data_IF_903236383308
#
_entry.id   IF_903236383308
#
_cell.length_a   1.000
_cell.length_b   1.000
_cell.length_c   1.000
_cell.angle_alpha   90.00
_cell.angle_beta   90.00
_cell.angle_gamma   90.00
#
_symmetry.space_group_name_H-M   'P 1'
#
loop_
_entity.id
_entity.type
_entity.pdbx_description
1 polymer ?
#
# COMPACT_ATOMS: atom_id res chain seq x y z
N UNK A 1 -56.49 -29.91 9.56
CA UNK A 1 -55.75 -29.21 8.48
C UNK A 1 -55.22 -28.53 9.15
N UNK A 2 -53.61 -29.01 9.02
CA UNK A 2 -52.53 -28.13 9.20
C UNK A 2 -52.09 -27.83 8.18
N UNK A 3 -51.53 -26.16 7.89
CA UNK A 3 -50.85 -25.06 7.06
C UNK A 3 -49.72 -25.62 7.59
N UNK A 4 -48.41 -25.97 6.56
CA UNK A 4 -47.41 -25.85 6.68
C UNK A 4 -47.38 -23.88 6.30
N UNK A 5 -46.97 -23.53 7.31
CA UNK A 5 -45.99 -22.07 6.77
C UNK A 5 -44.21 -23.00 5.76
N UNK A 6 -44.87 -21.99 4.86
CA UNK A 6 -42.95 -22.54 4.07
C UNK A 6 -42.26 -21.27 4.31
N UNK A 7 -41.28 -21.06 5.44
CA UNK A 7 -40.51 -19.70 5.11
C UNK A 7 -39.58 -19.39 4.24
N UNK A 8 -40.19 -18.58 3.17
CA UNK A 8 -38.85 -18.32 1.87
C UNK A 8 -37.60 -18.08 2.63
N UNK A 9 -36.48 -18.60 3.32
CA UNK A 9 -35.49 -18.36 3.24
C UNK A 9 -34.27 -17.14 2.18
N UNK A 10 -34.34 -15.76 2.24
CA UNK A 10 -33.98 -14.71 0.92
C UNK A 10 -32.41 -15.42 1.47
N UNK A 11 -31.83 -16.10 0.25
CA UNK A 11 -30.14 -16.20 0.83
C UNK A 11 -30.03 -14.83 -0.22
N UNK A 12 -29.44 -13.77 0.36
CA UNK A 12 -29.08 -12.55 -0.41
C UNK A 12 -27.48 -13.37 -0.85
N UNK A 13 -26.79 -13.25 -1.87
CA UNK A 13 -25.56 -13.64 -1.83
C UNK A 13 -24.72 -12.11 -1.76
N UNK A 14 -23.68 -12.26 -0.39
CA UNK A 14 -22.92 -11.15 0.25
C UNK A 14 -22.02 -11.34 -1.08
N UNK A 15 -22.15 -10.80 -2.14
CA UNK A 15 -20.97 -9.90 -2.93
C UNK A 15 -19.94 -9.62 -2.20
N UNK A 16 -18.72 -10.29 -2.05
CA UNK A 16 -17.62 -9.85 -0.91
C UNK A 16 -16.83 -9.40 -2.30
N UNK A 17 -17.17 -8.12 -2.36
CA UNK A 17 -16.20 -7.06 -3.26
C UNK A 17 -15.27 -7.37 -2.98
N UNK A 18 -14.46 -8.11 -3.33
CA UNK A 18 -12.87 -8.41 -2.82
C UNK A 18 -12.32 -7.34 -3.65
N UNK A 19 -11.40 -6.23 -2.67
CA UNK A 19 -10.56 -4.95 -3.50
C UNK A 19 -9.66 -5.76 -3.87
N UNK A 20 -9.76 -5.91 -5.15
CA UNK A 20 -8.93 -6.08 -6.23
C UNK A 20 -7.53 -4.91 -5.81
N UNK A 21 -6.67 -5.08 -5.13
CA UNK A 21 -4.96 -4.21 -5.29
C UNK A 21 -4.50 -5.16 -6.09
N UNK A 22 -4.07 -3.96 -7.25
CA UNK A 22 -2.84 -4.03 -8.11
C UNK A 22 -1.53 -4.86 -7.69
N UNK A 23 -1.54 -4.54 -6.48
CA UNK A 23 -0.28 -5.57 -5.22
C UNK A 23 -0.76 -6.40 -5.04
N UNK A 24 0.77 -7.61 -5.85
CA UNK A 24 0.50 -9.23 -5.08
C UNK A 24 1.26 -9.14 -3.59
N UNK A 25 1.86 -8.50 -3.66
CA UNK A 25 2.78 -8.68 -2.71
C UNK A 25 3.22 -7.29 -1.82
N UNK A 26 3.67 -7.09 -0.73
CA UNK A 26 4.43 -5.89 -0.11
C UNK A 26 5.42 -6.56 0.77
N UNK A 27 6.35 -5.92 0.59
CA UNK A 27 7.96 -6.13 2.04
C UNK A 27 8.45 -4.74 2.42
N UNK A 28 8.35 -4.54 3.51
CA UNK A 28 8.77 -3.54 4.09
C UNK A 28 10.27 -3.51 4.93
N UNK A 29 11.35 -2.35 4.81
CA UNK A 29 12.25 -1.95 5.68
C UNK A 29 12.21 -0.99 5.89
N UNK A 30 13.04 -0.34 6.93
CA UNK A 30 13.26 0.87 7.76
C UNK A 30 14.89 1.02 7.51
N UNK A 31 15.33 2.23 7.38
CA UNK A 31 16.33 2.98 7.36
C UNK A 31 16.58 4.48 7.91
N UNK A 32 17.95 4.85 8.71
CA UNK A 32 17.85 6.38 8.76
C UNK A 32 18.74 6.38 7.53
N UNK A 33 18.70 8.15 7.03
CA UNK A 33 19.18 8.44 6.26
C UNK A 33 19.60 9.68 6.37
N UNK A 34 20.63 10.44 5.84
CA UNK A 34 21.52 12.23 6.03
C UNK A 34 20.25 12.86 6.33
N UNK A 35 20.76 13.82 7.41
CA UNK A 35 19.99 14.83 7.81
C UNK A 35 18.57 14.70 9.02
N UNK A 36 18.91 14.05 9.94
CA UNK A 36 18.07 12.92 10.75
C UNK A 36 16.65 12.67 10.31
N UNK A 37 16.95 12.10 9.24
CA UNK A 37 15.47 11.66 8.18
C UNK A 37 15.40 10.18 8.11
N UNK A 38 14.01 9.40 8.04
CA UNK A 38 13.94 8.09 8.09
C UNK A 38 13.52 7.78 7.01
N UNK A 39 13.69 6.51 6.37
CA UNK A 39 13.35 6.50 4.74
C UNK A 39 12.77 4.63 5.14
N UNK A 40 11.78 4.66 4.59
CA UNK A 40 11.12 3.14 4.21
C UNK A 40 10.84 3.45 2.91
N UNK A 41 11.71 1.71 2.88
CA UNK A 41 11.56 1.12 1.90
C UNK A 41 10.56 0.15 1.62
N UNK A 42 8.93 0.15 0.80
CA UNK A 42 8.29 -0.66 0.81
C UNK A 42 8.64 -1.01 -0.93
N UNK A 43 8.56 -2.34 -0.66
CA UNK A 43 8.63 -2.96 -2.23
C UNK A 43 7.10 -3.65 -2.80
N UNK A 44 6.32 -3.42 -3.86
CA UNK A 44 5.51 -3.44 -4.24
C UNK A 44 5.62 -4.18 -5.18
N UNK A 45 5.09 -5.56 -5.64
CA UNK A 45 5.01 -6.54 -6.93
C UNK A 45 3.64 -6.31 -7.84
N UNK A 46 3.84 -6.06 -8.80
CA UNK A 46 2.61 -5.72 -9.36
C UNK A 46 2.27 -7.05 -11.05
N UNK A 47 1.14 -6.99 -11.74
CA UNK A 47 1.57 -7.03 -13.15
C UNK A 47 2.12 -6.49 -14.12
N UNK A 48 3.49 -6.81 -14.66
CA UNK A 48 4.34 -5.99 -15.70
C UNK A 48 3.76 -5.43 -16.45
N UNK A 49 2.25 -6.16 -16.79
CA UNK A 49 1.55 -5.58 -18.07
C UNK A 49 0.53 -4.22 -17.69
N UNK A 50 0.42 -4.12 -16.56
CA UNK A 50 -0.80 -3.09 -15.80
C UNK A 50 -0.17 -1.68 -15.95
N UNK A 51 -1.03 -0.88 -15.90
CA UNK A 51 -0.55 0.90 -15.78
C UNK A 51 -0.70 0.88 -14.52
N UNK A 52 0.22 1.47 -13.68
CA UNK A 52 0.02 1.87 -12.30
C UNK A 52 1.35 3.56 -12.30
N UNK A 53 0.55 4.09 -11.37
CA UNK A 53 1.42 5.60 -10.84
C UNK A 53 0.98 5.54 -9.97
N UNK A 54 2.38 5.58 -8.49
CA UNK A 54 2.01 6.19 -7.52
C UNK A 54 1.90 8.10 -7.53
N UNK A 55 0.70 8.21 -6.69
CA UNK A 55 0.65 9.45 -6.34
C UNK A 55 0.94 10.37 -5.30
N UNK A 56 0.66 9.18 -4.09
CA UNK A 56 1.26 10.02 -2.69
C UNK A 56 1.13 8.91 -1.71
N UNK A 57 2.21 9.10 -1.11
CA UNK A 57 2.93 7.98 0.46
C UNK A 57 2.34 8.89 1.34
N UNK A 58 0.90 8.15 2.04
CA UNK A 58 1.25 8.75 3.92
C UNK A 58 1.87 7.42 4.53
N UNK A 59 2.40 8.05 5.24
CA UNK A 59 2.98 7.35 6.74
C UNK A 59 2.00 7.56 8.11
N UNK A 60 1.65 6.33 8.72
CA UNK A 60 0.49 6.18 9.85
C UNK A 60 1.06 5.66 10.90
N UNK A 61 0.64 6.06 12.07
CA UNK A 61 0.95 5.67 13.52
C UNK A 61 -0.55 5.16 13.55
N UNK A 62 -0.77 4.04 13.27
CA UNK A 62 -2.06 3.43 13.73
C UNK A 62 -2.50 3.70 15.22
N UNK A 63 -1.78 3.90 16.44
CA UNK A 63 -1.76 3.65 17.33
C UNK A 63 -2.47 4.96 18.57
N UNK A 64 -1.86 6.22 17.42
CA UNK A 64 -2.17 7.74 17.95
C UNK A 64 -3.19 8.26 16.63
N UNK A 65 -3.06 7.61 15.48
CA UNK A 65 -3.51 7.45 14.06
C UNK A 65 -2.91 9.41 13.52
N UNK A 66 -1.86 9.47 14.25
CA UNK A 66 -1.10 10.57 13.96
C UNK A 66 -0.26 10.25 12.10
N UNK A 67 -0.01 11.20 11.56
CA UNK A 67 0.44 10.79 10.09
C UNK A 67 1.20 11.89 9.25
N UNK A 68 1.62 11.53 7.95
CA UNK A 68 2.77 12.55 7.42
C UNK A 68 2.98 12.04 6.31
N UNK A 69 2.49 12.64 5.02
CA UNK A 69 2.73 12.61 4.03
C UNK A 69 4.71 12.71 3.51
N UNK A 70 5.03 11.16 3.25
CA UNK A 70 6.12 11.42 3.32
C UNK A 70 6.92 11.99 1.51
N UNK A 71 8.02 12.52 1.79
CA UNK A 71 8.58 12.51 0.56
C UNK A 71 8.76 11.57 -0.27
N UNK A 72 8.38 11.04 -1.49
CA UNK A 72 8.90 9.56 -1.97
C UNK A 72 9.73 9.28 -3.29
N UNK A 73 10.11 8.56 -3.86
CA UNK A 73 10.44 8.28 -5.07
C UNK A 73 10.32 6.89 -5.34
N UNK A 74 10.14 6.53 -6.39
CA UNK A 74 10.24 5.00 -6.89
C UNK A 74 11.21 4.64 -7.78
N UNK A 75 11.98 3.70 -7.65
CA UNK A 75 12.87 3.23 -7.83
C UNK A 75 13.08 1.37 -8.29
N UNK A 76 13.91 1.00 -9.60
CA UNK A 76 13.62 -0.05 -9.57
C UNK A 76 14.17 -1.03 -8.20
N UNK A 77 13.99 -2.45 -8.55
CA UNK A 77 14.36 -3.73 -7.52
C UNK A 77 15.55 -4.06 -7.22
N UNK A 78 16.52 -3.00 -7.83
CA UNK A 78 17.76 -3.20 -7.46
C UNK A 78 18.60 -1.96 -6.69
N UNK A 79 17.46 -1.09 -6.42
CA UNK A 79 17.11 0.28 -6.05
C UNK A 79 18.15 1.65 -6.76
N UNK A 80 19.01 0.96 -7.82
CA UNK A 80 19.88 1.78 -8.72
C UNK A 80 18.63 3.17 -9.71
N UNK A 81 18.02 3.01 -10.02
CA UNK A 81 17.62 3.61 -11.10
C UNK A 81 16.28 4.08 -10.58
N UNK A 82 16.24 5.70 -10.62
CA UNK A 82 14.52 6.29 -10.63
C UNK A 82 13.33 5.88 -11.95
N UNK A 83 12.40 5.68 -11.21
CA UNK A 83 11.16 5.02 -12.32
C UNK A 83 10.25 6.28 -11.96
N UNK A 84 10.12 6.56 -13.58
CA UNK A 84 8.74 7.83 -13.48
C UNK A 84 8.02 6.93 -14.29
N UNK A 85 7.80 5.56 -14.92
CA UNK A 85 7.03 4.96 -15.49
C UNK A 85 7.22 3.41 -14.67
N UNK A 86 5.80 2.82 -14.37
CA UNK A 86 5.99 1.13 -13.90
C UNK A 86 5.57 0.62 -14.81
N UNK A 87 5.19 0.59 -15.70
CA UNK A 87 5.03 -0.60 -17.61
C UNK A 87 6.54 -1.17 -17.55
N UNK A 88 6.23 -2.26 -17.52
CA UNK A 88 7.08 -3.34 -17.72
C UNK A 88 7.77 -4.22 -16.49
N UNK A 89 7.89 -2.80 -15.39
CA UNK A 89 8.31 -3.35 -13.43
C UNK A 89 6.92 -4.38 -13.05
N UNK A 90 7.19 -5.77 -13.05
CA UNK A 90 6.47 -6.68 -12.02
C UNK A 90 7.55 -6.12 -10.21
N UNK A 91 8.19 -5.81 -10.13
CA UNK A 91 8.57 -5.14 -8.59
C UNK A 91 9.51 -3.76 -8.92
N UNK A 92 9.38 -3.30 -7.92
CA UNK A 92 10.21 -1.98 -7.48
C UNK A 92 9.67 -1.15 -5.96
N UNK A 93 10.57 -0.64 -5.90
CA UNK A 93 10.57 0.32 -3.87
C UNK A 93 9.65 1.52 -4.44
N UNK A 94 9.11 1.88 -3.17
CA UNK A 94 8.36 3.15 -2.74
C UNK A 94 9.82 3.39 -1.77
N UNK A 95 10.38 4.23 -1.99
CA UNK A 95 11.40 4.93 -0.73
C UNK A 95 10.90 6.16 -0.13
N UNK A 96 9.81 6.21 0.75
CA UNK A 96 8.97 7.38 1.41
C UNK A 96 9.73 8.04 2.65
N UNK A 97 10.11 9.12 2.49
CA UNK A 97 11.40 9.51 3.59
C UNK A 97 10.24 10.64 4.33
N UNK A 98 10.61 10.69 5.48
CA UNK A 98 9.48 11.55 6.83
C UNK A 98 11.35 12.32 7.58
N UNK A 99 10.80 13.73 7.95
CA UNK A 99 11.63 14.42 8.76
C UNK A 99 11.02 13.97 10.51
N UNK A 100 10.04 13.89 10.46
CA UNK A 100 9.64 13.64 12.27
C UNK A 100 9.93 12.51 12.54
N UNK A 101 11.07 12.47 13.41
CA UNK A 101 11.37 10.71 13.93
C UNK A 101 10.38 10.78 14.97
N UNK A 102 9.31 11.46 15.35
CA UNK A 102 8.51 10.82 16.71
C UNK A 102 7.61 10.47 16.15
N UNK A 103 6.80 10.52 14.24
CA UNK A 103 6.11 9.99 14.04
C UNK A 103 5.88 7.98 14.60
N UNK A 104 6.82 7.38 14.58
CA UNK A 104 7.18 5.79 14.61
C UNK A 104 5.91 4.87 13.57
N UNK A 105 5.43 5.27 12.57
CA UNK A 105 4.92 4.71 11.40
C UNK A 105 4.69 3.19 11.25
N UNK A 106 3.36 2.58 11.22
CA UNK A 106 3.54 1.44 11.77
C UNK A 106 3.18 0.50 10.33
N UNK A 107 2.48 1.80 9.40
CA UNK A 107 1.39 1.28 7.88
C UNK A 107 1.66 2.54 7.02
N UNK A 108 2.12 2.37 5.77
CA UNK A 108 1.69 3.08 4.89
C UNK A 108 0.52 3.12 4.04
N UNK A 109 0.02 4.56 3.70
CA UNK A 109 -1.36 4.36 2.57
C UNK A 109 -0.58 5.30 1.26
N UNK A 110 -0.48 4.02 0.59
CA UNK A 110 -0.23 4.05 -0.82
C UNK A 110 -0.91 4.42 -1.77
N UNK A 111 -0.78 6.09 -1.87
CA UNK A 111 -2.32 6.23 -2.83
C UNK A 111 -1.60 6.21 -4.53
N UNK A 112 -2.57 5.81 -5.19
CA UNK A 112 -2.15 5.16 -6.82
C UNK A 112 -3.11 5.08 -7.65
N UNK A 113 -2.65 5.43 -8.92
CA UNK A 113 -3.74 4.99 -10.11
C UNK A 113 -3.54 3.95 -11.15
N UNK A 114 -4.51 2.86 -11.58
CA UNK A 114 -4.34 1.74 -12.49
C UNK A 114 -4.69 2.75 -14.05
N UNK A 115 -4.89 3.51 -14.15
CA UNK A 115 -4.86 4.25 -15.68
C UNK A 115 -4.74 5.79 -15.40
N UNK A 116 -4.15 6.41 -16.67
CA UNK A 116 -3.98 7.91 -16.90
C UNK A 116 -4.58 8.83 -15.89
N UNK A 117 -5.64 9.07 -16.53
CA UNK A 117 -6.69 9.88 -16.14
C UNK A 117 -8.03 9.24 -14.84
N UNK A 118 -7.40 7.75 -14.57
CA UNK A 118 -8.30 6.94 -13.51
C UNK A 118 -8.20 7.82 -12.17
N UNK A 119 -9.59 7.20 -11.69
CA UNK A 119 -9.61 7.91 -9.85
C UNK A 119 -8.64 6.92 -9.51
N UNK A 120 -8.25 8.02 -7.84
CA UNK A 120 -7.05 7.89 -6.94
C UNK A 120 -7.63 6.56 -5.99
N UNK A 121 -6.60 5.50 -6.16
CA UNK A 121 -7.03 4.22 -5.22
C UNK A 121 -5.96 4.36 -3.74
N UNK A 122 -6.62 3.54 -2.60
CA UNK A 122 -5.60 3.53 -1.88
C UNK A 122 -5.56 2.00 -1.59
N UNK A 123 -4.10 1.83 -1.07
CA UNK A 123 -3.52 0.63 -0.36
C UNK A 123 -3.32 0.32 0.63
N UNK A 124 -3.25 -0.03 1.79
CA UNK A 124 -2.87 0.28 3.32
C UNK A 124 -1.41 -1.11 3.00
N UNK A 125 -0.30 -0.48 3.47
CA UNK A 125 0.81 -1.47 3.34
C UNK A 125 1.28 -1.37 4.82
N UNK A 126 1.21 -2.52 5.54
CA UNK A 126 1.55 -2.82 6.96
C UNK A 126 2.02 -4.40 6.66
N UNK A 127 3.06 -4.78 7.90
CA UNK A 127 3.59 -4.21 8.77
C UNK A 127 4.83 -2.97 7.84
N UNK A 128 5.13 -1.64 8.28
CA UNK A 128 6.05 -1.50 7.71
C UNK A 128 7.59 -1.62 8.39
N UNK A 129 7.57 -2.14 9.70
CA UNK A 129 8.70 -2.47 10.27
C UNK A 129 8.43 -4.49 10.23
N UNK A 130 9.42 -5.17 10.18
CA UNK A 130 9.22 -6.71 9.88
C UNK A 130 9.04 -6.92 11.75
N UNK A 131 8.17 -7.72 12.32
CA UNK A 131 8.18 -7.95 13.20
C UNK A 131 9.30 -8.56 13.82
N UNK A 132 10.21 -7.99 14.91
CA UNK A 132 11.11 -8.62 15.30
C UNK A 132 10.73 -9.50 16.16
N UNK A 133 11.13 -11.04 15.96
CA UNK A 133 10.94 -12.14 16.71
C UNK A 133 11.39 -11.81 18.37
N UNK A 134 10.84 -11.43 19.26
CA UNK A 134 11.28 -11.57 20.62
C UNK A 134 11.88 -12.61 21.22
#
# INVERSE_FOLDING_TARGET
MKKQARLLLLTLPLLVLASCTPFKHAQTSVSEVSGNRTEYKIMLEKDAKDYLEIVDVRLINSENMTGENAQFRVVDFDGSTTLLNLTGYDKFYVLATIGNSDLSPDRAIVTYKTEPEGDNKTEVVKPLIPETEE
#
